data_IF_478447143022
#
_entry.id   IF_478447143022
#
_cell.length_a   1.000
_cell.length_b   1.000
_cell.length_c   1.000
_cell.angle_alpha   90.00
_cell.angle_beta   90.00
_cell.angle_gamma   90.00
#
_symmetry.space_group_name_H-M   'P 1'
#
loop_
_entity.id
_entity.type
_entity.pdbx_description
1 polymer ?
#
# COMPACT_ATOMS: atom_id res chain seq x y z
N UNK A 1 6.58 1.26 7.40
CA UNK A 1 5.03 1.44 9.62
C UNK A 1 4.32 0.10 8.98
N UNK A 2 4.12 -0.99 10.15
CA UNK A 2 2.91 -1.58 10.23
C UNK A 2 1.59 -1.11 9.75
N UNK A 3 1.14 -1.74 9.15
CA UNK A 3 -0.27 -1.33 8.68
C UNK A 3 -1.48 -1.94 8.79
N UNK A 4 -0.60 -3.12 9.38
CA UNK A 4 -1.56 -4.25 8.89
C UNK A 4 -3.06 -4.66 9.67
N UNK A 5 -3.09 -3.55 10.68
CA UNK A 5 -5.05 -3.07 11.88
C UNK A 5 -5.57 -2.27 10.76
N UNK A 6 -5.23 -1.58 9.59
CA UNK A 6 -5.85 -0.14 8.76
C UNK A 6 -5.75 -0.55 7.33
N UNK A 7 -4.97 -1.60 6.87
CA UNK A 7 -4.86 -2.18 5.12
C UNK A 7 -6.35 -2.41 4.58
N UNK A 8 -7.37 -2.83 5.30
CA UNK A 8 -8.86 -3.20 4.71
C UNK A 8 -9.09 -1.29 4.29
N UNK A 9 -8.93 -0.72 5.32
CA UNK A 9 -9.61 0.83 5.23
C UNK A 9 -8.79 1.23 3.84
N UNK A 10 -7.55 1.54 4.10
CA UNK A 10 -6.59 1.69 3.17
C UNK A 10 -7.47 1.39 1.69
N UNK A 11 -7.61 -0.23 1.43
CA UNK A 11 -8.36 -0.27 -0.04
C UNK A 11 -9.76 0.04 -0.21
N UNK A 12 -10.52 0.06 0.90
CA UNK A 12 -11.65 1.42 1.01
C UNK A 12 -11.19 2.55 0.21
N UNK A 13 -10.84 3.31 0.93
CA UNK A 13 -10.02 4.41 0.42
C UNK A 13 -9.91 4.77 -1.49
N UNK A 14 -8.95 3.58 -1.55
CA UNK A 14 -8.32 3.42 -3.12
C UNK A 14 -9.81 3.63 -3.87
N UNK A 15 -10.35 2.68 -3.69
CA UNK A 15 -12.19 1.45 -4.25
C UNK A 15 -13.04 2.84 -4.13
N UNK A 16 -12.82 3.82 -3.43
CA UNK A 16 -13.81 5.31 -3.16
C UNK A 16 -13.71 6.64 -5.05
N UNK A 17 -12.59 6.00 -5.19
CA UNK A 17 -12.33 6.97 -6.69
C UNK A 17 -12.19 5.68 -7.80
N UNK A 18 -13.53 5.48 -7.92
CA UNK A 18 -14.18 4.25 -8.57
C UNK A 18 -13.95 4.59 -10.11
N UNK A 19 -13.84 5.56 -10.93
CA UNK A 19 -13.17 6.08 -12.26
C UNK A 19 -11.88 6.02 -12.21
N UNK A 20 -10.79 6.32 -11.45
CA UNK A 20 -9.29 5.83 -11.29
C UNK A 20 -8.95 4.34 -11.42
N UNK A 21 -9.58 3.38 -10.92
CA UNK A 21 -8.96 1.88 -10.72
C UNK A 21 -10.57 1.13 -11.46
N UNK A 22 -9.66 0.02 -11.21
CA UNK A 22 -10.23 -1.23 -12.12
C UNK A 22 -11.68 -1.35 -11.40
N UNK A 23 -12.58 -0.66 -12.65
CA UNK A 23 -14.09 -1.52 -12.85
C UNK A 23 -14.40 -2.36 -13.79
N UNK A 24 -14.52 -3.49 -13.87
CA UNK A 24 -15.01 -4.69 -15.10
C UNK A 24 -16.23 -4.32 -15.95
N UNK A 25 -17.17 -2.96 -15.46
CA UNK A 25 -18.54 -2.22 -15.95
C UNK A 25 -18.06 -0.99 -16.58
N UNK A 26 -16.66 -0.24 -16.22
CA UNK A 26 -16.16 0.83 -17.23
C UNK A 26 -16.18 0.86 -18.53
N UNK A 27 -16.70 1.42 -18.90
CA UNK A 27 -16.55 2.01 -21.01
C UNK A 27 -15.26 3.20 -21.26
N UNK A 28 -14.98 3.52 -19.61
CA UNK A 28 -13.57 4.25 -19.84
C UNK A 28 -12.45 3.75 -20.71
N UNK A 29 -11.16 5.10 -21.04
CA UNK A 29 -10.15 4.30 -21.43
C UNK A 29 -9.69 3.49 -20.28
N UNK A 30 -8.83 2.36 -20.95
CA UNK A 30 -7.77 1.64 -20.14
C UNK A 30 -6.49 2.87 -19.95
N UNK A 31 -6.18 2.43 -18.43
CA UNK A 31 -4.94 3.44 -17.98
C UNK A 31 -4.44 2.36 -17.25
N UNK A 32 -3.02 2.45 -16.75
CA UNK A 32 -1.98 1.78 -16.27
C UNK A 32 -2.89 1.72 -15.01
N UNK A 33 -3.49 2.69 -13.90
CA UNK A 33 -4.15 2.35 -12.89
C UNK A 33 -5.23 1.77 -12.66
N UNK A 34 -6.37 1.94 -14.00
CA UNK A 34 -7.27 1.36 -13.88
C UNK A 34 -7.21 -0.11 -14.45
N UNK A 35 -6.20 -0.57 -14.52
CA UNK A 35 -5.92 -2.17 -15.02
C UNK A 35 -5.98 -3.02 -13.68
N UNK A 36 -6.54 -4.33 -13.98
CA UNK A 36 -7.13 -5.15 -12.72
C UNK A 36 -5.74 -5.07 -11.80
N UNK A 37 -4.36 -5.45 -12.70
CA UNK A 37 -2.70 -5.83 -12.13
C UNK A 37 -2.73 -4.58 -11.28
N UNK A 38 -2.96 -3.15 -11.76
CA UNK A 38 -2.46 -2.60 -10.63
C UNK A 38 -3.61 -2.35 -9.36
N UNK A 39 -4.09 -2.72 -9.08
CA UNK A 39 -5.32 -2.92 -7.96
C UNK A 39 -4.99 -3.80 -7.41
N UNK A 40 -4.58 -5.30 -8.09
CA UNK A 40 -4.39 -6.46 -7.15
C UNK A 40 -2.52 -6.34 -6.68
N UNK A 41 -1.59 -5.13 -7.39
CA UNK A 41 -0.12 -4.93 -6.75
C UNK A 41 -0.65 -4.26 -5.71
N UNK A 42 -1.56 -3.62 -5.34
CA UNK A 42 -1.63 -2.44 -3.99
C UNK A 42 -1.44 -3.47 -2.82
N UNK A 43 -1.88 -4.42 -2.23
CA UNK A 43 -1.95 -5.08 -0.89
C UNK A 43 -0.50 -6.26 -0.97
N UNK A 44 -0.34 -6.79 -2.49
CA UNK A 44 0.90 -7.54 -2.60
C UNK A 44 2.13 -6.58 -2.06
N UNK A 45 1.94 -5.10 -2.69
CA UNK A 45 3.27 -4.45 -1.93
C UNK A 45 3.36 -3.93 -0.56
N UNK A 46 2.51 -3.56 0.05
CA UNK A 46 1.81 -3.54 1.09
C UNK A 46 3.00 -4.93 2.15
N UNK A 47 2.29 -6.28 1.64
CA UNK A 47 3.36 -7.41 1.77
C UNK A 47 3.94 -7.74 1.78
N UNK A 48 4.67 -7.35 0.71
CA UNK A 48 6.23 -7.46 0.12
C UNK A 48 6.87 -6.21 1.72
N UNK A 49 6.28 -4.78 1.40
CA UNK A 49 6.87 -4.48 2.61
C UNK A 49 6.63 -4.66 3.87
N UNK A 50 6.18 -5.54 4.32
CA UNK A 50 5.90 -5.93 5.32
C UNK A 50 6.68 -7.01 5.78
N UNK A 51 7.01 -7.91 5.15
CA UNK A 51 7.65 -9.31 5.02
C UNK A 51 8.85 -9.28 6.45
N UNK A 52 10.03 -8.23 5.53
CA UNK A 52 10.87 -7.82 6.39
C UNK A 52 11.29 -7.34 7.46
N UNK A 53 9.70 -6.48 7.71
CA UNK A 53 9.52 -6.25 9.25
C UNK A 53 9.00 -7.42 10.29
N UNK A 54 8.37 -8.19 9.50
CA UNK A 54 7.76 -9.12 10.46
C UNK A 54 6.40 -9.00 10.48
N UNK A 55 5.73 -7.76 9.66
CA UNK A 55 4.33 -7.64 9.80
C UNK A 55 3.46 -8.26 8.58
N UNK A 56 2.16 -8.06 8.77
CA UNK A 56 1.28 -8.88 7.38
C UNK A 56 1.20 -7.79 6.04
N UNK A 57 1.21 -6.20 6.38
CA UNK A 57 1.14 -5.52 5.75
C UNK A 57 2.03 -4.00 5.84
N UNK A 58 3.04 -3.55 5.10
CA UNK A 58 3.78 -2.72 5.84
C UNK A 58 3.84 -1.66 4.52
N UNK A 59 4.01 -0.44 5.07
CA UNK A 59 4.18 1.00 3.39
C UNK A 59 5.20 1.18 3.91
N UNK A 60 5.90 1.50 3.07
CA UNK A 60 7.75 1.79 2.57
C UNK A 60 7.86 3.43 2.61
N UNK A 61 8.56 4.02 3.02
CA UNK A 61 8.83 5.61 2.85
C UNK A 61 10.24 5.94 2.51
N UNK A 62 10.59 6.92 2.13
CA UNK A 62 11.86 7.27 1.42
C UNK A 62 11.79 8.94 2.35
N UNK A 63 13.35 8.87 3.05
CA UNK A 63 13.19 10.66 3.60
C UNK A 63 14.45 10.67 2.86
N UNK A 64 14.97 12.04 2.97
CA UNK A 64 15.94 12.80 2.22
C UNK A 64 17.23 13.06 3.45
N UNK A 65 16.96 12.66 5.20
CA UNK A 65 17.46 13.07 5.92
C UNK A 65 17.53 12.05 6.48
N UNK A 66 18.43 11.63 7.63
CA UNK A 66 18.59 10.75 8.62
C UNK A 66 17.46 10.59 9.29
N UNK A 67 16.89 9.31 9.36
CA UNK A 67 15.86 8.80 10.62
C UNK A 67 16.45 8.54 12.15
N UNK A 68 15.81 9.77 13.47
CA UNK A 68 16.80 9.78 14.06
C UNK A 68 15.64 8.66 14.97
N UNK A 69 16.03 7.88 15.93
CA UNK A 69 15.55 6.98 16.45
C UNK A 69 16.14 7.65 18.13
N UNK A 70 15.13 6.74 19.27
CA UNK A 70 15.51 7.23 20.70
C UNK A 70 17.07 6.13 21.14
N UNK A 71 16.72 4.76 20.88
CA UNK A 71 17.60 3.84 21.20
C UNK A 71 17.34 2.83 19.80
N UNK A 72 18.67 1.94 19.69
CA UNK A 72 18.59 1.25 18.61
C UNK A 72 18.10 -0.60 19.03
N UNK A 73 17.97 -0.41 21.02
CA UNK A 73 17.32 -1.40 21.27
C UNK A 73 15.95 -1.35 21.10
N UNK A 74 15.01 -0.81 20.62
CA UNK A 74 13.67 -0.26 20.54
C UNK A 74 13.18 -0.25 19.47
N UNK A 75 13.99 -1.31 18.56
CA UNK A 75 14.02 -1.21 16.89
C UNK A 75 12.93 -2.42 16.43
N UNK A 76 12.53 -3.41 17.71
CA UNK A 76 12.01 -4.63 17.46
C UNK A 76 10.82 -5.03 18.13
#
# INVERSE_FOLDING_TARGET
MDITAVMDQKMEAILAHSSQFYDPNSSEPDTYIASKGFLDNIPARAREHGRPCGFLYGEGFTCTRWIGVKSVATLW
#
